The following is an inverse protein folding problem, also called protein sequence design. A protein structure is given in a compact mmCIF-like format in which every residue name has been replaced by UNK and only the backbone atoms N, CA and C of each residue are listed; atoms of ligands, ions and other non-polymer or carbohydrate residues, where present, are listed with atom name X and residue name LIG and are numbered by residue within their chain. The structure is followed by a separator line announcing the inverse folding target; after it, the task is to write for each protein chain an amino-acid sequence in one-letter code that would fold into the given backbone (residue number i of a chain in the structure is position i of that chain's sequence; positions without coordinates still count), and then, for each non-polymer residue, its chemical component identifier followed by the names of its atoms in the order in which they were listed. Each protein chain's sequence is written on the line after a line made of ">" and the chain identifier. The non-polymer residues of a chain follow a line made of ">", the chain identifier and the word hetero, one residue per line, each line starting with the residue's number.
data_IF_273224039370
#
_entry.id   IF_273224039370
#
_cell.length_a   1.000
_cell.length_b   1.000
_cell.length_c   1.000
_cell.angle_alpha   90.00
_cell.angle_beta   90.00
_cell.angle_gamma   90.00
#
_symmetry.space_group_name_H-M   'P 1'
#
loop_
_entity.id
_entity.type
_entity.pdbx_description
1 polymer ?
#
# COMPACT_ATOMS: atom_id res chain seq x y z
N UNK A 1 -23.11 55.02 6.53
CA UNK A 1 -23.53 53.42 5.99
C UNK A 1 -22.37 52.96 5.44
N UNK A 2 -21.44 52.50 5.90
CA UNK A 2 -20.94 51.94 5.28
C UNK A 2 -21.03 50.34 4.62
N UNK A 3 -20.84 49.97 3.69
CA UNK A 3 -21.47 48.75 2.65
C UNK A 3 -19.73 48.01 3.32
N UNK A 4 -19.71 47.25 4.34
CA UNK A 4 -18.58 46.27 4.27
C UNK A 4 -19.36 45.17 4.04
N UNK A 5 -19.87 44.65 2.37
CA UNK A 5 -20.02 43.69 1.92
C UNK A 5 -18.87 42.72 2.76
N UNK A 6 -19.19 41.67 3.46
CA UNK A 6 -18.15 41.06 3.94
C UNK A 6 -17.53 39.80 2.92
N UNK A 7 -16.57 40.19 1.65
CA UNK A 7 -16.41 39.23 1.22
C UNK A 7 -16.17 37.62 1.82
N UNK A 8 -17.14 36.56 1.28
CA UNK A 8 -17.29 35.64 1.70
C UNK A 8 -16.15 34.99 0.71
N UNK A 9 -15.36 35.13 1.11
CA UNK A 9 -13.67 33.88 0.35
C UNK A 9 -14.84 32.88 -0.75
N UNK A 10 -15.01 32.69 -2.01
CA UNK A 10 -15.90 31.82 -2.14
C UNK A 10 -14.73 30.60 -2.02
N UNK A 11 -15.16 29.37 -2.00
CA UNK A 11 -14.64 28.63 -2.03
C UNK A 11 -14.31 27.62 -3.17
N UNK A 12 -13.47 27.47 -3.64
CA UNK A 12 -13.02 27.07 -5.19
C UNK A 12 -13.50 25.54 -5.43
N UNK A 13 -13.91 26.20 -6.52
CA UNK A 13 -15.01 25.01 -6.82
C UNK A 13 -13.96 24.60 -8.36
N UNK A 14 -14.02 23.05 -8.19
CA UNK A 14 -13.53 22.61 -9.23
C UNK A 14 -14.25 21.65 -10.06
N UNK A 15 -14.74 21.50 -11.26
CA UNK A 15 -15.64 20.44 -12.04
C UNK A 15 -14.63 19.29 -12.89
N UNK A 16 -15.57 17.81 -12.30
CA UNK A 16 -14.81 16.94 -12.95
C UNK A 16 -15.49 16.63 -14.09
N UNK A 17 -14.98 16.81 -15.46
CA UNK A 17 -16.27 15.96 -16.55
C UNK A 17 -15.82 15.19 -17.55
N UNK A 18 -16.46 14.21 -17.70
CA UNK A 18 -16.20 13.16 -18.63
C UNK A 18 -16.63 11.79 -17.99
N UNK A 19 -16.06 10.45 -17.51
CA UNK A 19 -16.29 9.59 -16.86
C UNK A 19 -15.87 9.81 -15.58
N UNK A 20 -16.90 9.49 -14.94
CA UNK A 20 -16.29 9.32 -13.34
C UNK A 20 -17.07 8.01 -12.75
N UNK A 21 -15.46 7.35 -12.73
CA UNK A 21 -15.61 5.98 -12.14
C UNK A 21 -15.54 5.48 -10.59
N UNK A 22 -17.07 5.79 -10.15
CA UNK A 22 -17.34 6.39 -8.71
C UNK A 22 -17.21 4.08 -7.82
N UNK A 23 -17.34 4.28 -8.27
CA UNK A 23 -17.14 1.49 -8.51
C UNK A 23 -16.82 1.10 -9.70
N UNK A 24 -16.33 -0.40 -9.66
CA UNK A 24 -16.56 -0.62 -11.04
C UNK A 24 -17.58 -0.81 -11.63
N UNK A 25 -18.80 -0.91 -11.07
CA UNK A 25 -19.92 -0.91 -12.07
C UNK A 25 -20.46 0.42 -12.23
N UNK A 26 -20.25 1.45 -11.55
CA UNK A 26 -21.13 2.66 -11.34
C UNK A 26 -20.22 4.08 -11.82
N UNK A 27 -20.94 4.03 -12.52
CA UNK A 27 -20.03 5.62 -13.87
C UNK A 27 -21.03 6.89 -13.87
N UNK A 28 -20.66 7.96 -13.34
CA UNK A 28 -21.03 9.46 -13.86
C UNK A 28 -20.43 10.19 -14.61
N UNK A 29 -21.30 11.28 -15.24
CA UNK A 29 -20.36 11.97 -16.22
C UNK A 29 -19.77 13.17 -15.51
N UNK A 30 -19.80 13.71 -14.50
CA UNK A 30 -19.15 14.74 -14.06
C UNK A 30 -19.32 14.70 -12.20
N UNK A 31 -18.53 14.93 -11.51
CA UNK A 31 -18.21 15.26 -9.95
C UNK A 31 -18.01 16.97 -9.94
N UNK A 32 -18.22 17.34 -8.99
CA UNK A 32 -17.61 18.71 -8.53
C UNK A 32 -17.09 18.58 -6.83
N UNK A 33 -16.14 19.52 -6.55
CA UNK A 33 -15.60 19.32 -5.34
C UNK A 33 -15.98 21.26 -5.23
N UNK A 34 -16.12 21.23 -3.74
CA UNK A 34 -16.69 22.41 -2.98
C UNK A 34 -16.28 22.46 -1.79
N UNK A 35 -15.03 23.46 -1.41
CA UNK A 35 -14.43 23.65 -0.01
C UNK A 35 -13.44 22.21 -0.26
N UNK A 36 -13.13 21.23 -0.99
CA UNK A 36 -12.51 19.90 -0.90
C UNK A 36 -13.25 18.76 -0.93
N UNK A 37 -14.78 19.07 -0.99
CA UNK A 37 -15.49 18.07 -0.73
C UNK A 37 -16.38 17.69 -2.27
N UNK A 38 -16.64 16.68 -2.29
CA UNK A 38 -17.15 16.12 -3.36
C UNK A 38 -18.85 16.17 -3.24
N UNK A 39 -18.99 16.87 -4.38
CA UNK A 39 -20.67 16.57 -4.61
C UNK A 39 -21.40 16.50 -6.35
N UNK A 40 -22.34 15.41 -6.09
CA UNK A 40 -22.73 14.85 -7.54
C UNK A 40 -24.17 16.26 -8.10
N UNK A 41 -24.37 17.10 -6.94
CA UNK A 41 -24.95 18.34 -7.57
C UNK A 41 -24.64 19.40 -8.10
N UNK A 42 -24.54 19.94 -8.79
CA UNK A 42 -24.17 21.38 -9.66
C UNK A 42 -24.13 22.68 -8.68
N UNK A 43 -22.96 23.23 -7.74
CA UNK A 43 -22.77 23.80 -6.32
C UNK A 43 -23.65 25.57 -6.98
N UNK A 44 -23.56 25.92 -6.54
CA UNK A 44 -23.84 27.52 -6.61
C UNK A 44 -22.44 28.01 -6.95
N UNK A 45 -22.14 29.10 -8.13
CA UNK A 45 -20.66 29.53 -8.36
C UNK A 45 -20.49 28.47 -9.55
N UNK A 46 -20.75 27.43 -9.57
CA UNK A 46 -20.62 26.51 -10.94
C UNK A 46 -19.77 27.36 -11.80
N UNK A 47 -20.56 28.36 -12.36
CA UNK A 47 -19.94 29.31 -13.74
C UNK A 47 -18.52 29.88 -14.02
N UNK A 48 -17.99 29.71 -12.69
CA UNK A 48 -16.28 29.83 -12.55
C UNK A 48 -15.40 28.75 -12.18
N UNK A 49 -15.88 27.43 -11.86
CA UNK A 49 -15.17 26.57 -11.60
C UNK A 49 -14.16 26.20 -12.44
N UNK A 50 -12.99 26.11 -11.85
CA UNK A 50 -12.01 25.24 -12.82
C UNK A 50 -12.57 24.17 -13.34
N UNK A 51 -12.46 23.46 -14.60
CA UNK A 51 -12.73 22.12 -15.26
C UNK A 51 -11.41 21.40 -15.91
N UNK A 52 -11.66 20.50 -15.40
CA UNK A 52 -10.71 19.32 -16.02
C UNK A 52 -11.63 18.04 -16.41
N UNK A 53 -10.81 17.34 -17.20
CA UNK A 53 -11.86 16.64 -18.21
C UNK A 53 -10.95 15.42 -18.38
N UNK A 54 -11.56 14.08 -18.68
CA UNK A 54 -11.19 12.01 -18.51
C UNK A 54 -11.98 11.51 -17.85
N UNK A 55 -11.48 10.75 -17.99
CA UNK A 55 -11.29 9.53 -16.86
C UNK A 55 -10.76 9.79 -15.33
N UNK A 56 -11.54 9.88 -14.37
CA UNK A 56 -11.73 9.77 -13.22
C UNK A 56 -11.88 8.79 -12.33
N UNK A 57 -10.74 8.34 -11.59
CA UNK A 57 -11.00 7.26 -10.46
C UNK A 57 -10.75 8.51 -8.82
N UNK A 58 -11.08 7.26 -7.50
CA UNK A 58 -10.11 7.43 -6.53
C UNK A 58 -8.57 7.73 -6.58
N UNK A 59 -8.07 8.58 -5.86
CA UNK A 59 -6.82 8.21 -5.79
C UNK A 59 -5.97 7.11 -5.41
N UNK A 60 -5.08 6.71 -6.35
CA UNK A 60 -4.41 5.25 -6.23
C UNK A 60 -4.12 5.10 -5.02
N UNK A 61 -4.18 3.97 -4.43
CA UNK A 61 -3.33 3.36 -3.25
C UNK A 61 -2.59 2.41 -3.51
N UNK A 62 -0.66 2.57 -2.53
CA UNK A 62 -0.04 2.05 -2.37
C UNK A 62 -0.12 1.27 -1.12
N UNK A 63 -0.88 -0.13 -1.18
CA UNK A 63 -0.45 -0.63 0.25
C UNK A 63 0.20 -1.27 0.60
N UNK A 64 1.52 -1.01 -0.16
CA UNK A 64 2.68 -1.63 0.40
C UNK A 64 4.41 -0.09 0.21
N UNK A 65 4.13 0.63 1.02
CA UNK A 65 5.49 1.60 0.24
C UNK A 65 5.92 2.04 2.01
N UNK A 66 6.94 2.55 2.14
CA UNK A 66 8.25 3.41 3.15
C UNK A 66 8.47 4.79 2.75
N UNK A 67 7.57 5.28 3.09
CA UNK A 67 8.03 7.02 2.99
C UNK A 67 9.08 7.02 3.96
N UNK A 68 10.25 7.94 4.29
CA UNK A 68 10.73 8.30 4.80
C UNK A 68 12.05 7.02 5.30
N UNK A 69 12.34 6.51 4.19
CA UNK A 69 12.78 4.76 4.48
C UNK A 69 14.05 5.23 2.94
N UNK A 70 15.19 4.91 3.18
CA UNK A 70 15.84 4.52 1.76
C UNK A 70 16.49 3.38 2.01
N UNK A 71 17.75 2.95 1.67
CA UNK A 71 18.62 1.83 1.50
C UNK A 71 19.56 1.82 2.92
N UNK A 72 20.10 2.76 2.99
CA UNK A 72 20.09 3.01 4.37
C UNK A 72 19.75 3.44 6.05
N UNK A 73 18.70 3.47 5.78
CA UNK A 73 17.62 3.86 7.09
C UNK A 73 16.85 4.89 6.53
N UNK A 74 16.23 5.47 8.12
CA UNK A 74 15.49 6.42 7.90
C UNK A 74 16.03 8.06 7.29
N UNK A 75 15.56 8.35 6.31
CA UNK A 75 16.17 9.62 5.81
C UNK A 75 15.32 11.23 6.49
N UNK A 76 15.76 11.89 5.92
CA UNK A 76 15.64 13.64 6.48
C UNK A 76 13.81 14.10 5.59
N UNK A 77 13.58 15.06 6.50
CA UNK A 77 11.80 15.46 6.01
C UNK A 77 12.45 15.87 4.35
N UNK A 78 12.82 16.60 4.35
CA UNK A 78 13.24 17.18 2.88
C UNK A 78 13.07 16.24 1.35
N UNK A 79 13.79 14.24 2.19
CA UNK A 79 13.99 13.42 1.19
C UNK A 79 12.43 12.18 1.29
N UNK A 80 11.96 12.75 2.73
CA UNK A 80 10.62 12.11 2.73
C UNK A 80 9.39 12.95 1.95
N UNK A 81 9.57 14.46 1.88
CA UNK A 81 8.59 14.72 0.85
C UNK A 81 8.81 14.55 -0.58
N UNK A 82 10.03 14.96 -0.47
CA UNK A 82 10.34 14.18 -2.59
C UNK A 82 9.64 12.31 -2.50
N UNK A 83 9.77 11.77 -2.13
CA UNK A 83 9.34 10.83 -2.02
C UNK A 83 7.58 10.77 -1.73
N UNK A 84 6.96 11.08 -1.32
CA UNK A 84 5.55 11.47 -1.20
C UNK A 84 5.56 12.51 -2.35
N UNK A 85 6.00 13.36 -2.86
CA UNK A 85 5.76 14.02 -4.01
C UNK A 85 6.03 12.81 -5.35
N UNK A 86 6.95 12.03 -5.25
CA UNK A 86 7.03 11.44 -6.68
C UNK A 86 5.17 10.28 -6.62
N UNK A 87 5.28 9.79 -5.38
CA UNK A 87 4.03 8.97 -5.08
C UNK A 87 2.40 9.62 -5.62
N UNK A 88 2.47 11.20 -5.20
CA UNK A 88 1.53 12.01 -5.53
C UNK A 88 1.96 12.25 -7.16
N UNK A 89 3.08 12.64 -7.79
CA UNK A 89 3.21 12.78 -9.00
C UNK A 89 2.20 11.35 -10.06
N UNK A 90 2.54 9.99 -9.60
CA UNK A 90 2.24 8.69 -9.84
C UNK A 90 0.43 8.49 -9.50
N UNK A 91 -0.08 9.55 -9.28
CA UNK A 91 -1.59 9.39 -8.95
C UNK A 91 -1.77 8.29 -7.43
N UNK A 92 -0.50 8.10 -6.78
CA UNK A 92 -0.74 7.77 -5.36
C UNK A 92 -1.27 8.79 -4.60
N UNK A 93 -2.47 8.58 -3.88
CA UNK A 93 -2.86 9.69 -2.66
C UNK A 93 -3.47 8.88 -1.85
N UNK A 94 -3.42 7.44 -1.62
CA UNK A 94 -2.99 6.98 -0.28
C UNK A 94 -2.20 5.76 -0.09
N UNK A 95 -1.63 5.52 0.30
CA UNK A 95 -0.19 4.85 1.07
C UNK A 95 -0.54 4.11 2.30
N UNK A 96 -0.49 2.96 2.69
CA UNK A 96 -0.41 2.16 3.83
C UNK A 96 1.45 1.94 3.88
N UNK A 97 1.77 3.07 4.84
CA UNK A 97 3.22 2.58 5.03
C UNK A 97 3.36 1.27 5.97
N UNK A 98 4.05 0.37 5.37
CA UNK A 98 4.29 -1.18 5.87
C UNK A 98 5.67 -1.27 6.89
N UNK A 99 5.61 0.35 7.39
CA UNK A 99 6.78 0.28 8.63
C UNK A 99 8.01 1.40 7.83
N UNK A 100 8.34 2.29 9.02
CA UNK A 100 9.35 3.02 8.82
C UNK A 100 9.88 3.38 10.26
N UNK A 101 11.48 3.53 10.29
CA UNK A 101 11.91 4.02 11.31
C UNK A 101 11.62 5.68 11.52
N UNK A 102 11.56 6.64 10.52
CA UNK A 102 11.11 8.04 10.33
C UNK A 102 9.47 8.12 10.82
N UNK A 103 9.42 9.18 11.40
CA UNK A 103 8.07 10.09 11.60
C UNK A 103 7.77 11.16 10.56
N UNK A 104 7.03 10.55 9.83
CA UNK A 104 6.10 11.15 8.98
C UNK A 104 5.23 11.72 9.18
N UNK A 105 4.49 12.06 10.11
CA UNK A 105 3.36 12.95 10.68
C UNK A 105 3.23 14.22 10.64
N UNK A 106 4.17 14.55 10.09
CA UNK A 106 3.94 16.20 9.87
C UNK A 106 3.50 16.61 8.15
N UNK A 107 3.74 15.21 7.83
CA UNK A 107 2.65 14.76 6.13
C UNK A 107 1.21 15.28 6.41
N UNK A 108 0.86 14.66 7.13
CA UNK A 108 -0.81 14.84 7.19
C UNK A 108 -1.20 16.19 7.60
N UNK A 109 -0.43 17.28 7.69
CA UNK A 109 -0.51 18.72 8.57
C UNK A 109 -0.61 19.20 6.83
N UNK A 110 0.21 18.34 5.54
CA UNK A 110 0.03 19.34 4.28
C UNK A 110 -0.95 18.73 3.23
N UNK A 111 -2.17 19.60 2.74
CA UNK A 111 -3.21 19.43 1.91
C UNK A 111 -2.59 18.98 0.30
N UNK A 112 -1.02 18.97 0.15
CA UNK A 112 -0.60 18.98 -0.90
C UNK A 112 0.20 17.61 -1.30
N UNK A 113 0.02 16.63 0.02
CA UNK A 113 0.86 14.97 0.07
C UNK A 113 -0.38 14.53 0.20
N UNK A 114 0.21 12.98 -0.44
CA UNK A 114 -0.59 11.78 -0.02
C UNK A 114 -0.99 11.64 1.48
N UNK A 115 -1.98 10.97 1.43
CA UNK A 115 -2.73 10.47 2.91
C UNK A 115 -1.77 9.39 3.68
N UNK A 116 -1.25 9.25 4.65
CA UNK A 116 -0.65 8.05 5.31
C UNK A 116 -0.92 6.96 6.09
N UNK A 117 -1.37 5.91 6.06
CA UNK A 117 -1.79 5.15 7.15
C UNK A 117 -0.83 3.97 7.36
N UNK A 118 0.24 4.54 8.85
CA UNK A 118 1.42 4.11 9.52
C UNK A 118 1.17 2.43 9.74
N UNK A 119 2.13 1.80 9.47
CA UNK A 119 1.84 0.82 10.51
C UNK A 119 3.31 0.75 11.79
N UNK A 120 4.01 1.84 11.97
CA UNK A 120 4.79 2.12 12.75
C UNK A 120 6.40 1.73 12.35
N UNK A 121 7.01 1.78 13.56
CA UNK A 121 8.22 1.02 12.79
C UNK A 121 8.08 -0.74 12.51
N UNK A 122 9.15 -1.18 11.43
CA UNK A 122 9.17 -2.74 11.66
C UNK A 122 9.79 -3.14 12.97
N UNK A 123 9.33 -4.66 13.53
CA UNK A 123 9.54 -5.54 14.26
C UNK A 123 10.40 -6.44 13.84
N UNK A 124 11.27 -6.65 13.68
CA UNK A 124 12.51 -7.94 13.32
C UNK A 124 12.92 -8.20 14.76
N UNK A 125 13.12 -9.71 14.46
CA UNK A 125 14.22 -10.88 15.51
C UNK A 125 15.82 -9.82 15.27
N UNK A 126 16.78 -9.93 16.72
CA UNK A 126 18.15 -9.71 16.48
C UNK A 126 18.64 -9.79 15.34
N UNK A 127 19.55 -9.10 14.52
CA UNK A 127 19.95 -9.46 13.06
C UNK A 127 19.46 -10.33 12.29
N UNK A 128 17.58 -10.28 12.07
CA UNK A 128 17.06 -10.83 11.08
C UNK A 128 16.52 -9.88 10.08
N UNK A 129 17.21 -8.79 9.93
CA UNK A 129 16.31 -8.15 9.00
C UNK A 129 17.81 -6.92 8.89
N UNK A 130 16.87 -5.89 7.47
CA UNK A 130 17.90 -4.71 6.57
C UNK A 130 18.23 -3.88 8.00
N UNK A 131 19.39 -3.83 7.95
CA UNK A 131 20.18 -2.95 9.33
C UNK A 131 19.21 -1.22 9.50
N UNK A 132 19.22 -0.66 10.81
CA UNK A 132 18.42 0.25 11.01
C UNK A 132 17.01 0.18 10.27
N UNK A 133 16.48 -0.77 9.71
CA UNK A 133 14.88 -0.69 9.46
C UNK A 133 14.13 -0.70 10.64
N UNK A 134 14.37 -1.79 11.39
CA UNK A 134 13.51 -2.89 12.67
C UNK A 134 13.78 -2.01 14.09
N UNK A 135 12.77 -2.29 14.95
CA UNK A 135 13.50 -2.65 16.10
C UNK A 135 13.55 -3.89 16.40
N UNK A 136 14.99 -3.99 16.41
CA UNK A 136 15.86 -5.83 16.42
C UNK A 136 15.69 -6.14 17.96
N UNK A 137 15.42 -7.01 18.43
CA UNK A 137 14.69 -7.56 19.84
C UNK A 137 14.65 -9.17 19.99
N UNK A 138 14.25 -9.62 20.90
CA UNK A 138 14.16 -11.13 21.43
C UNK A 138 13.01 -11.34 21.16
N UNK A 139 12.49 -12.93 20.83
CA UNK A 139 10.87 -13.45 20.56
C UNK A 139 10.34 -12.73 22.23
N UNK A 140 11.07 -13.22 23.09
CA UNK A 140 10.11 -12.91 24.55
C UNK A 140 9.52 -11.34 24.24
N UNK A 141 10.04 -10.34 24.45
CA UNK A 141 9.57 -9.08 24.01
C UNK A 141 8.72 -8.72 22.93
N UNK A 142 8.17 -9.80 22.39
CA UNK A 142 7.17 -9.44 20.74
C UNK A 142 5.78 -8.24 21.16
N UNK A 143 5.63 -9.23 22.39
CA UNK A 143 4.39 -8.76 22.30
C UNK A 143 4.59 -7.17 23.35
N UNK A 144 5.62 -6.95 23.62
CA UNK A 144 5.76 -5.51 24.31
C UNK A 144 5.81 -4.45 23.24
N UNK A 145 6.74 -4.95 22.14
CA UNK A 145 7.14 -4.23 21.17
C UNK A 145 5.78 -4.05 20.11
N UNK A 146 5.22 -5.09 19.97
CA UNK A 146 3.72 -4.76 19.26
C UNK A 146 2.93 -4.19 20.29
N UNK A 147 2.90 -4.39 21.42
CA UNK A 147 1.89 -3.23 21.76
C UNK A 147 2.10 -1.62 21.86
N UNK A 148 3.60 -1.90 21.74
CA UNK A 148 4.08 0.00 21.56
C UNK A 148 3.91 0.01 20.17
N UNK A 149 4.28 -0.44 19.15
CA UNK A 149 3.75 0.07 17.77
C UNK A 149 2.40 -0.34 17.44
N UNK A 150 1.43 -0.45 17.91
CA UNK A 150 -0.09 -0.65 17.93
C UNK A 150 -0.29 0.60 18.55
N UNK A 151 -0.02 0.80 19.09
CA UNK A 151 -0.36 2.62 19.70
C UNK A 151 0.39 3.57 19.33
N UNK A 152 1.79 3.56 18.45
CA UNK A 152 2.04 4.59 17.79
C UNK A 152 1.67 4.48 16.14
N UNK A 153 1.31 3.35 15.44
CA UNK A 153 0.90 3.71 14.41
C UNK A 153 -0.46 3.88 14.11
N UNK A 154 -1.43 3.71 13.14
CA UNK A 154 -2.66 4.56 12.45
C UNK A 154 -3.17 2.77 12.54
N UNK A 155 -3.36 1.98 13.60
CA UNK A 155 -4.27 0.94 13.14
C UNK A 155 -3.18 -0.38 12.65
N UNK A 156 -2.25 -0.19 12.29
CA UNK A 156 -1.31 -1.45 11.92
C UNK A 156 -0.07 -1.93 12.52
N UNK A 157 0.28 -2.98 12.70
CA UNK A 157 1.89 -3.49 13.32
C UNK A 157 2.70 -4.21 11.87
N UNK A 158 3.69 -4.30 11.88
CA UNK A 158 4.52 -4.43 10.78
C UNK A 158 5.65 -5.37 11.91
N UNK A 159 5.72 -6.35 11.09
CA UNK A 159 6.28 -7.93 11.37
C UNK A 159 6.98 -8.06 10.79
N UNK A 160 8.43 -9.23 10.77
CA UNK A 160 9.50 -9.40 9.82
C UNK A 160 9.17 -10.94 10.41
N UNK A 161 8.25 -11.55 9.21
CA UNK A 161 7.93 -13.25 9.40
C UNK A 161 9.12 -13.86 9.68
N UNK A 162 9.64 -13.92 8.44
CA UNK A 162 11.05 -14.26 7.72
C UNK A 162 12.22 -13.94 7.43
N UNK A 163 13.09 -14.37 7.57
CA UNK A 163 14.86 -13.87 7.07
C UNK A 163 15.67 -15.03 6.80
N UNK A 164 16.57 -14.40 6.22
CA UNK A 164 17.83 -15.32 6.40
C UNK A 164 18.38 -15.58 7.49
N UNK A 165 18.68 -16.82 7.93
CA UNK A 165 19.40 -17.30 8.87
C UNK A 165 20.46 -17.98 8.19
N UNK A 166 21.61 -17.11 9.01
CA UNK A 166 23.03 -17.16 9.00
C UNK A 166 23.49 -18.71 9.60
N UNK A 167 23.11 -19.37 10.24
CA UNK A 167 23.16 -20.92 10.66
C UNK A 167 22.55 -21.48 9.66
N UNK A 168 21.34 -21.39 9.07
CA UNK A 168 21.07 -22.65 8.48
C UNK A 168 20.72 -22.17 6.64
N UNK A 169 21.60 -20.89 6.40
CA UNK A 169 21.79 -20.36 5.29
C UNK A 169 21.03 -20.31 4.43
N UNK A 170 19.82 -20.26 4.89
CA UNK A 170 18.45 -19.84 4.11
C UNK A 170 17.23 -19.00 4.88
N UNK A 171 16.58 -18.48 4.43
CA UNK A 171 15.23 -18.50 4.64
C UNK A 171 14.68 -19.36 5.93
N UNK A 172 14.30 -18.68 7.22
CA UNK A 172 13.39 -19.25 7.83
C UNK A 172 12.62 -18.13 8.95
N UNK A 173 11.00 -19.04 10.13
CA UNK A 173 10.66 -18.15 10.69
C UNK A 173 11.65 -17.43 11.18
N UNK A 174 10.92 -16.13 11.84
CA UNK A 174 11.75 -15.31 12.73
C UNK A 174 11.29 -15.56 14.48
N UNK A 175 10.11 -15.86 14.60
CA UNK A 175 9.39 -15.74 15.28
C UNK A 175 9.09 -17.19 15.78
N UNK A 176 8.85 -17.65 17.10
CA UNK A 176 8.10 -19.01 17.66
C UNK A 176 6.63 -18.36 17.59
N UNK A 177 6.00 -19.61 17.75
CA UNK A 177 4.49 -19.93 17.06
C UNK A 177 3.92 -18.83 18.30
N UNK A 178 4.09 -19.64 19.50
CA UNK A 178 3.29 -19.04 20.67
C UNK A 178 3.31 -17.52 20.75
N UNK A 179 5.14 -17.28 20.65
CA UNK A 179 5.35 -15.71 20.95
C UNK A 179 3.95 -14.77 20.04
N UNK A 180 4.10 -15.31 18.05
CA UNK A 180 3.38 -14.61 17.33
C UNK A 180 2.02 -14.63 17.41
N UNK A 181 1.35 -15.88 18.29
CA UNK A 181 0.05 -16.04 18.50
C UNK A 181 -0.56 -14.83 19.56
N UNK A 182 0.37 -14.74 20.59
CA UNK A 182 0.21 -13.75 21.70
C UNK A 182 0.08 -12.22 21.26
N UNK A 183 1.45 -11.97 20.03
CA UNK A 183 1.72 -10.67 19.89
C UNK A 183 0.47 -10.44 19.10
N UNK A 184 0.11 -11.12 18.01
CA UNK A 184 -1.42 -10.72 17.33
C UNK A 184 -2.13 -10.58 18.24
N UNK A 185 -2.88 -11.37 19.16
CA UNK A 185 -3.99 -10.98 20.24
C UNK A 185 -3.60 -9.92 20.72
N UNK A 186 -3.15 -9.22 20.98
CA UNK A 186 -2.18 -8.32 21.66
C UNK A 186 -2.33 -6.75 20.90
N UNK A 187 -2.14 -6.61 19.66
CA UNK A 187 -2.41 -6.15 18.67
C UNK A 187 -3.89 -5.72 18.30
N UNK A 188 -4.75 -7.01 18.16
CA UNK A 188 -5.90 -6.96 17.87
C UNK A 188 -6.61 -6.72 19.10
N UNK A 189 -6.07 -6.69 20.54
CA UNK A 189 -6.99 -6.24 22.14
C UNK A 189 -6.90 -4.55 21.54
N UNK A 190 -5.88 -4.06 21.08
CA UNK A 190 -5.74 -2.57 21.16
C UNK A 190 -6.02 -2.33 19.81
N UNK A 191 -6.92 -2.83 18.95
CA UNK A 191 -7.53 -2.36 17.68
C UNK A 191 -6.70 -2.07 16.81
N UNK A 192 -5.71 -2.57 16.62
CA UNK A 192 -4.76 -2.85 15.43
C UNK A 192 -4.36 -3.94 14.37
N UNK A 193 -4.45 -4.04 13.43
CA UNK A 193 -4.31 -4.77 12.14
C UNK A 193 -2.66 -5.07 12.64
N UNK A 194 -2.59 -6.83 12.13
CA UNK A 194 -0.81 -7.35 11.77
C UNK A 194 -0.71 -7.45 10.42
N UNK A 195 0.82 -7.24 10.07
CA UNK A 195 1.01 -7.59 8.92
C UNK A 195 2.40 -8.08 9.16
N UNK A 196 2.93 -8.86 7.96
CA UNK A 196 4.21 -9.76 7.80
C UNK A 196 4.62 -9.58 6.70
N UNK A 197 5.82 -9.17 7.12
CA UNK A 197 6.75 -9.15 5.84
C UNK A 197 7.06 -10.69 5.77
N UNK A 198 6.96 -11.97 4.31
CA UNK A 198 7.42 -13.28 4.23
C UNK A 198 7.54 -13.45 3.36
N UNK A 199 8.83 -14.13 2.83
CA UNK A 199 9.11 -15.10 1.50
C UNK A 199 9.00 -16.39 1.43
N UNK A 200 9.68 -17.20 2.24
CA UNK A 200 9.23 -18.32 2.92
C UNK A 200 7.77 -19.04 2.85
N UNK A 201 7.83 -20.42 2.66
CA UNK A 201 6.33 -20.82 2.97
C UNK A 201 6.38 -21.13 4.90
N UNK A 202 7.59 -21.68 5.07
CA UNK A 202 8.06 -21.93 6.67
C UNK A 202 6.90 -21.26 7.57
N UNK A 203 6.89 -20.03 7.60
CA UNK A 203 6.20 -18.85 8.46
C UNK A 203 4.40 -19.07 8.17
N UNK A 204 4.18 -18.93 6.82
CA UNK A 204 2.78 -18.52 6.28
C UNK A 204 1.98 -19.44 7.33
N UNK A 205 1.87 -20.95 7.94
CA UNK A 205 1.01 -21.59 8.66
C UNK A 205 0.83 -21.04 9.85
N UNK A 206 2.25 -20.71 9.95
CA UNK A 206 1.61 -20.25 11.79
C UNK A 206 1.29 -18.56 11.93
N UNK A 207 1.97 -17.79 11.02
CA UNK A 207 1.03 -16.53 10.93
C UNK A 207 -0.64 -16.96 10.63
N UNK A 208 -1.37 -17.59 9.68
CA UNK A 208 -2.35 -17.46 9.18
C UNK A 208 -3.22 -18.72 10.33
N UNK A 209 -2.36 -19.19 11.40
CA UNK A 209 -3.34 -20.01 12.10
C UNK A 209 -3.17 -18.83 13.59
N UNK A 210 -2.15 -17.90 13.45
CA UNK A 210 -2.45 -16.96 15.08
C UNK A 210 -3.32 -15.34 14.33
N UNK A 211 -3.80 -15.85 13.33
CA UNK A 211 -5.02 -14.65 12.71
C UNK A 211 -4.74 -13.20 12.04
N UNK A 212 -3.12 -13.69 11.36
CA UNK A 212 -2.81 -12.30 11.10
C UNK A 212 -3.75 -12.12 9.41
N UNK A 213 -3.31 -10.28 9.67
CA UNK A 213 -5.10 -9.77 8.49
C UNK A 213 -3.82 -9.43 7.30
N UNK A 214 -2.60 -9.46 7.14
CA UNK A 214 -2.34 -9.14 6.08
C UNK A 214 -0.53 -10.11 5.96
N UNK A 215 -0.34 -10.47 4.34
CA UNK A 215 1.28 -11.16 4.24
C UNK A 215 1.75 -10.26 3.03
N UNK A 216 2.66 -9.89 3.64
CA UNK A 216 3.37 -8.92 2.14
C UNK A 216 4.47 -10.14 1.49
N UNK A 217 4.26 -9.93 0.54
CA UNK A 217 5.13 -10.23 -0.91
C UNK A 217 4.12 -11.48 -0.90
N UNK A 218 4.23 -12.24 0.46
CA UNK A 218 3.44 -14.16 0.46
C UNK A 218 4.04 -14.87 -0.95
N UNK A 219 5.06 -14.89 -1.51
CA UNK A 219 5.65 -15.86 -2.14
C UNK A 219 6.11 -17.18 -1.96
N UNK A 220 6.19 -17.65 -0.58
CA UNK A 220 5.96 -18.87 -0.09
C UNK A 220 5.05 -19.25 -0.17
N UNK A 221 3.50 -18.90 -0.51
CA UNK A 221 1.83 -19.62 -0.60
C UNK A 221 2.26 -20.94 -1.23
N UNK A 222 1.83 -21.67 -0.66
CA UNK A 222 1.82 -23.37 -1.51
C UNK A 222 0.37 -23.37 -1.35
N UNK A 223 -0.14 -24.80 -1.66
CA UNK A 223 -1.15 -25.83 -2.11
C UNK A 223 -2.05 -25.93 -0.55
N UNK A 224 -1.07 -26.13 0.25
CA UNK A 224 -1.81 -26.21 1.28
C UNK A 224 -1.56 -24.97 2.71
N UNK A 225 -1.24 -23.56 2.40
CA UNK A 225 -1.62 -22.57 2.76
C UNK A 225 -2.60 -21.64 2.10
N UNK A 226 -2.43 -21.74 0.88
CA UNK A 226 -3.47 -20.55 0.31
C UNK A 226 -5.64 -20.92 0.64
N UNK A 227 -5.68 -22.09 0.81
CA UNK A 227 -7.03 -22.80 1.26
C UNK A 227 -7.07 -21.65 3.04
N UNK A 228 -6.28 -22.24 4.18
CA UNK A 228 -5.97 -21.29 4.99
C UNK A 228 -6.17 -19.81 4.83
N UNK A 229 -5.68 -19.20 3.44
CA UNK A 229 -5.05 -17.88 3.90
C UNK A 229 -6.74 -17.32 3.43
N UNK A 230 -7.25 -17.92 2.23
CA UNK A 230 -8.70 -17.99 1.67
C UNK A 230 -10.00 -17.96 2.78
N UNK A 231 -9.87 -18.90 3.10
CA UNK A 231 -10.96 -19.22 4.54
C UNK A 231 -10.91 -18.49 5.72
N UNK A 232 -9.46 -17.84 6.30
CA UNK A 232 -9.95 -16.59 7.09
C UNK A 232 -9.59 -14.96 6.45
N UNK A 233 -9.92 -14.57 4.87
CA UNK A 233 -9.96 -13.90 4.88
C UNK A 233 -8.69 -13.14 4.80
N UNK A 234 -6.97 -13.77 5.18
CA UNK A 234 -5.84 -13.12 4.87
C UNK A 234 -5.60 -12.28 4.08
N UNK A 235 -5.12 -10.77 3.63
CA UNK A 235 -4.73 -10.33 2.89
C UNK A 235 -3.40 -10.54 2.30
N UNK A 236 -3.01 -10.18 1.32
CA UNK A 236 -2.11 -10.38 0.29
C UNK A 236 -1.64 -9.47 -0.43
N UNK A 237 -0.08 -8.25 -0.01
CA UNK A 237 0.04 -7.90 -1.05
C UNK A 237 1.74 -8.29 -1.84
N UNK A 238 1.57 -8.46 -3.13
CA UNK A 238 2.54 -9.71 -3.59
C UNK A 238 3.68 -8.34 -4.01
N UNK A 239 3.85 -7.48 -4.45
CA UNK A 239 4.54 -6.44 -4.06
C UNK A 239 5.58 -7.03 -5.74
N UNK A 240 5.04 -7.40 -6.27
CA UNK A 240 5.80 -8.40 -7.61
C UNK A 240 6.57 -7.49 -8.39
N UNK A 241 6.82 -5.99 -8.27
CA UNK A 241 7.67 -5.06 -9.00
C UNK A 241 8.86 -5.35 -7.70
N UNK A 242 8.76 -5.81 -6.63
CA UNK A 242 10.11 -5.55 -5.80
C UNK A 242 9.96 -7.14 -5.91
N UNK A 243 9.80 -8.43 -6.07
CA UNK A 243 9.88 -9.89 -6.23
C UNK A 243 10.94 -9.79 -8.03
N UNK A 244 11.32 -8.73 -8.55
CA UNK A 244 11.16 -8.54 -9.76
C UNK A 244 12.88 -8.31 -9.50
N UNK A 245 13.50 -8.14 -8.23
CA UNK A 245 14.93 -8.14 -8.07
C UNK A 245 15.61 -8.98 -7.65
N UNK A 246 14.55 -10.05 -6.96
CA UNK A 246 15.11 -11.49 -6.71
C UNK A 246 16.45 -12.13 -7.30
N UNK A 247 16.18 -12.15 -8.40
CA UNK A 247 17.85 -12.80 -8.91
C UNK A 247 18.94 -12.04 -8.94
N UNK A 248 18.67 -10.59 -9.07
CA UNK A 248 19.81 -10.45 -8.72
C UNK A 248 20.36 -9.91 -7.33
N UNK A 249 19.05 -9.87 -6.03
CA UNK A 249 19.69 -10.07 -5.16
C UNK A 249 20.09 -12.03 -4.39
N UNK A 250 19.66 -12.80 -5.34
CA UNK A 250 20.11 -13.94 -5.07
C UNK A 250 21.66 -14.21 -6.03
N UNK A 251 22.17 -13.61 -7.16
CA UNK A 251 23.02 -13.55 -7.80
C UNK A 251 24.09 -12.75 -6.32
N UNK A 252 23.76 -12.01 -6.07
CA UNK A 252 24.75 -11.17 -5.12
C UNK A 252 25.09 -12.21 -3.93
N UNK A 253 24.12 -12.71 -3.39
CA UNK A 253 24.60 -13.46 -1.86
C UNK A 253 25.17 -14.95 -2.32
N UNK A 254 25.00 -15.83 -3.59
CA UNK A 254 25.11 -16.87 -3.82
C UNK A 254 26.54 -17.82 -3.30
N UNK A 255 27.76 -16.50 -3.36
CA UNK A 255 28.71 -17.22 -2.98
C UNK A 255 28.98 -17.67 -1.19
N UNK A 256 28.13 -16.72 -0.88
CA UNK A 256 27.56 -17.13 0.70
C UNK A 256 26.83 -17.90 1.48
N UNK A 257 25.38 -17.27 0.43
CA UNK A 257 24.56 -18.39 1.13
C UNK A 257 23.58 -19.29 -0.60
N UNK A 258 24.55 -20.60 -0.64
CA UNK A 258 24.14 -20.93 -2.28
C UNK A 258 22.68 -21.18 -2.11
N UNK A 259 22.32 -21.97 -1.13
CA UNK A 259 20.57 -22.55 -0.87
C UNK A 259 19.73 -21.46 -0.69
N UNK A 260 19.59 -20.58 0.04
CA UNK A 260 19.35 -19.25 0.03
C UNK A 260 18.84 -18.29 -1.59
N UNK A 261 20.22 -18.42 -2.39
CA UNK A 261 20.46 -17.79 -3.82
C UNK A 261 19.24 -18.74 -4.39
N UNK A 262 19.39 -20.43 -4.37
CA UNK A 262 18.85 -21.27 -5.46
C UNK A 262 16.99 -20.81 -4.64
N UNK A 263 16.65 -20.72 -3.53
CA UNK A 263 15.38 -20.74 -2.76
C UNK A 263 14.72 -19.18 -3.34
N UNK A 264 15.69 -18.06 -3.42
CA UNK A 264 15.14 -17.13 -3.99
C UNK A 264 14.62 -17.06 -5.63
N UNK A 265 15.17 -18.20 -6.17
CA UNK A 265 15.49 -17.90 -7.51
C UNK A 265 13.90 -19.24 -7.84
N UNK A 266 13.35 -20.18 -7.22
CA UNK A 266 12.20 -20.69 -7.06
C UNK A 266 11.38 -20.23 -7.07
N UNK A 267 11.22 -18.92 -5.95
CA UNK A 267 10.27 -17.97 -5.00
C UNK A 267 10.17 -17.19 -6.65
N UNK A 268 10.81 -16.83 -6.82
CA UNK A 268 10.68 -15.75 -8.12
C UNK A 268 9.96 -16.08 -9.38
N UNK A 269 10.55 -17.87 -10.08
CA UNK A 269 9.97 -18.69 -11.18
C UNK A 269 8.77 -18.61 -11.14
N UNK A 270 8.49 -18.80 -9.81
CA UNK A 270 7.10 -19.03 -9.36
C UNK A 270 5.94 -18.09 -9.23
N UNK A 271 6.90 -16.48 -8.52
CA UNK A 271 5.56 -15.81 -8.55
C UNK A 271 3.77 -15.57 -9.14
N UNK A 272 4.22 -15.31 -10.23
CA UNK A 272 2.74 -15.03 -11.05
C UNK A 272 1.74 -16.43 -11.01
N UNK A 273 2.11 -17.62 -10.95
CA UNK A 273 0.94 -18.84 -10.61
C UNK A 273 1.10 -18.97 -9.21
N UNK A 274 2.04 -18.24 -8.09
CA UNK A 274 1.47 -18.07 -6.87
C UNK A 274 0.01 -17.45 -6.65
N UNK A 275 0.47 -15.74 -7.16
CA UNK A 275 -0.39 -14.82 -7.30
C UNK A 275 -2.11 -15.24 -7.91
N UNK A 276 -1.52 -15.96 -8.94
CA UNK A 276 -3.12 -15.88 -9.69
C UNK A 276 -3.64 -17.57 -8.68
N UNK A 277 -3.54 -18.27 -8.12
CA UNK A 277 -3.52 -19.40 -7.36
C UNK A 277 -4.37 -19.06 -5.81
N UNK A 278 -3.68 -17.79 -5.78
CA UNK A 278 -4.40 -17.43 -4.22
C UNK A 278 -5.40 -15.98 -4.35
N UNK A 279 -5.06 -15.80 -5.90
CA UNK A 279 -6.45 -14.78 -6.53
C UNK A 279 -7.64 -15.68 -7.12
N UNK A 280 -7.45 -16.81 -7.32
CA UNK A 280 -8.61 -18.09 -7.61
C UNK A 280 -8.78 -18.94 -6.79
N UNK A 281 -8.82 -18.88 -5.51
CA UNK A 281 -8.97 -19.29 -4.46
C UNK A 281 -9.84 -18.14 -3.25
N UNK A 282 -9.48 -17.14 -3.97
CA UNK A 282 -10.42 -15.51 -3.33
C UNK A 282 -9.53 -15.04 -1.90
N UNK A 283 -8.31 -15.76 -2.14
CA UNK A 283 -7.51 -14.77 -1.29
C UNK A 283 -7.86 -13.07 -1.92
N UNK A 284 -8.08 -11.84 -0.42
CA UNK A 284 -8.16 -10.70 -1.06
C UNK A 284 -6.88 -10.26 -1.42
N UNK A 285 -6.35 -9.57 -2.39
CA UNK A 285 -4.97 -9.13 -3.44
C UNK A 285 -5.04 -7.50 -3.43
N UNK A 286 -4.23 -6.49 -2.83
CA UNK A 286 -3.76 -5.64 -2.73
C UNK A 286 -2.43 -5.18 -3.62
N UNK A 287 -2.53 -4.03 -4.18
CA UNK A 287 -1.55 -3.03 -4.93
C UNK A 287 -0.77 -2.19 -4.06
N UNK A 288 0.13 -3.36 -3.99
CA UNK A 288 1.96 -2.47 -2.98
C UNK A 288 3.22 -2.64 -3.86
N UNK A 289 4.04 -2.15 -3.68
CA UNK A 289 5.26 -1.44 -4.56
C UNK A 289 6.69 -2.05 -3.71
N UNK A 290 6.33 -1.90 -2.69
CA UNK A 290 7.35 -2.05 -1.55
C UNK A 290 8.28 -0.90 -1.64
N UNK A 291 8.13 0.17 -2.12
CA UNK A 291 8.91 1.78 -2.67
C UNK A 291 9.34 2.17 -1.10
N UNK A 292 10.29 2.84 -1.32
CA UNK A 292 11.67 3.00 -0.53
C UNK A 292 12.57 1.92 -0.13
N UNK A 293 13.19 2.09 0.78
CA UNK A 293 14.39 0.94 0.77
C UNK A 293 15.18 0.93 -0.48
N UNK A 294 15.31 0.06 -1.40
CA UNK A 294 15.92 0.11 -2.89
C UNK A 294 15.02 0.65 -3.83
N UNK A 295 13.69 0.51 -3.57
CA UNK A 295 13.02 1.04 -5.08
C UNK A 295 12.51 2.44 -4.66
N UNK A 296 12.84 2.74 -6.25
CA UNK A 296 12.11 4.27 -6.44
C UNK A 296 10.37 4.16 -6.04
N UNK A 297 10.22 5.27 -5.38
CA UNK A 297 8.78 5.39 -5.66
C UNK A 297 8.10 5.86 -6.47
N UNK A 298 6.68 5.90 -6.21
CA UNK A 298 6.07 6.07 -7.59
C UNK A 298 5.54 4.77 -8.81
N UNK A 299 5.69 3.40 -8.40
CA UNK A 299 5.81 2.65 -8.83
C UNK A 299 4.51 1.68 -9.52
N UNK A 300 3.02 2.49 -8.63
CA UNK A 300 1.86 1.43 -8.59
C UNK A 300 1.32 1.22 -9.64
N UNK A 301 1.55 2.10 -11.10
CA UNK A 301 1.20 1.43 -12.10
C UNK A 301 1.73 0.39 -12.55
N UNK A 302 2.80 -0.36 -12.23
CA UNK A 302 3.95 -1.10 -12.46
C UNK A 302 3.32 -2.41 -11.94
N UNK A 303 3.10 -2.15 -10.55
CA UNK A 303 2.55 -3.22 -10.10
C UNK A 303 1.11 -3.66 -10.57
N UNK A 304 0.61 -2.89 -10.66
CA UNK A 304 -0.83 -3.17 -11.45
C UNK A 304 -0.94 -3.99 -12.58
N UNK A 305 0.08 -3.63 -13.49
CA UNK A 305 0.17 -3.78 -14.93
C UNK A 305 1.27 -6.01 -14.58
N UNK A 306 2.01 -5.67 -13.39
CA UNK A 306 2.36 -7.14 -12.70
C UNK A 306 1.25 -8.24 -12.42
N UNK A 307 0.62 -7.55 -11.85
CA UNK A 307 -0.89 -8.47 -11.37
C UNK A 307 -1.35 -8.97 -12.62
N UNK A 308 -1.76 -7.79 -13.59
CA UNK A 308 -2.81 -8.34 -14.76
C UNK A 308 -1.47 -9.63 -15.80
N UNK A 309 -0.06 -9.30 -15.37
CA UNK A 309 0.52 -10.55 -16.02
C UNK A 309 0.53 -11.40 -15.41
N UNK A 310 0.33 -11.79 -14.19
CA UNK A 310 -0.19 -12.42 -13.03
C UNK A 310 -1.17 -13.25 -13.26
N UNK A 311 -2.52 -12.84 -14.59
CA UNK A 311 -3.54 -13.58 -14.78
C UNK A 311 -4.55 -12.89 -14.31
N UNK A 312 -4.44 -11.37 -13.09
CA UNK A 312 -5.78 -10.88 -12.21
C UNK A 312 -6.44 -10.44 -13.52
N UNK A 313 -7.60 -10.38 -13.48
CA UNK A 313 -8.41 -9.47 -14.47
C UNK A 313 -8.19 -7.77 -14.20
N UNK A 314 -7.74 -7.33 -15.09
CA UNK A 314 -7.37 -6.13 -15.45
C UNK A 314 -8.49 -4.99 -14.34
N UNK A 315 -9.71 -5.25 -14.41
CA UNK A 315 -10.68 -4.11 -13.55
C UNK A 315 -10.38 -4.87 -12.18
N UNK A 316 -10.63 -5.98 -11.91
CA UNK A 316 -9.70 -6.69 -10.12
C UNK A 316 -8.36 -6.00 -9.97
N UNK A 317 -7.56 -5.54 -11.38
CA UNK A 317 -6.29 -5.24 -10.45
C UNK A 317 -6.15 -3.91 -10.46
N UNK A 318 -6.98 -3.18 -11.01
CA UNK A 318 -7.89 -1.85 -10.80
C UNK A 318 -8.22 -1.70 -9.57
N UNK A 319 -9.21 -2.04 -9.14
CA UNK A 319 -10.24 -2.22 -8.17
C UNK A 319 -8.93 -2.61 -6.63
N UNK A 320 -7.70 -3.26 -6.99
CA UNK A 320 -6.94 -3.22 -5.95
C UNK A 320 -5.66 -2.57 -5.67
N UNK A 321 -5.78 -1.31 -6.13
CA UNK A 321 -5.42 -0.11 -6.32
C UNK A 321 -6.37 1.69 -6.34
N UNK A 322 -7.81 0.96 -6.58
CA UNK A 322 -8.53 2.08 -6.17
C UNK A 322 -9.36 1.50 -5.53
N UNK A 323 -10.94 1.32 -5.41
CA UNK A 323 -12.05 0.92 -4.58
C UNK A 323 -11.62 0.34 -3.81
N UNK A 324 -11.38 -1.13 -4.45
CA UNK A 324 -11.11 -2.56 -3.54
C UNK A 324 -10.06 -2.17 -2.26
N UNK A 325 -8.79 -1.30 -2.39
CA UNK A 325 -7.82 -0.78 -1.42
C UNK A 325 -8.33 -0.26 -0.60
N UNK A 326 -8.96 0.87 -0.81
CA UNK A 326 -9.73 2.32 -0.32
C UNK A 326 -10.88 1.41 0.78
N UNK A 327 -11.65 0.41 0.64
CA UNK A 327 -12.51 -0.14 1.31
C UNK A 327 -12.23 -0.88 2.41
N UNK A 328 -11.06 -1.62 1.79
CA UNK A 328 -10.51 -2.70 2.66
C UNK A 328 -9.51 -1.85 4.00
N UNK A 329 -8.99 -0.60 3.67
CA UNK A 329 -7.78 0.46 4.46
C UNK A 329 -9.69 1.28 5.59
N UNK A 330 -10.66 1.04 5.27
CA UNK A 330 -11.71 1.76 5.85
C UNK A 330 -11.66 3.27 5.23
N UNK A 331 -11.06 3.95 4.00
CA UNK A 331 -10.94 5.42 3.14
C UNK A 331 -12.15 5.62 2.23
N UNK A 332 -13.16 6.26 2.29
CA UNK A 332 -14.02 6.62 1.59
C UNK A 332 -13.44 6.72 -0.71
N UNK A 333 -13.63 6.75 -1.52
CA UNK A 333 -13.56 6.96 -2.73
C UNK A 333 -14.24 8.40 -3.38
N UNK A 334 -14.97 7.91 -4.18
CA UNK A 334 -15.80 9.20 -4.45
C UNK A 334 -17.01 8.95 -4.13
N UNK A 335 -17.57 9.07 -3.02
CA UNK A 335 -18.45 9.05 -2.80
C UNK A 335 -19.02 10.31 -2.17
N UNK A 336 -20.61 10.38 -2.32
CA UNK A 336 -20.81 12.39 -1.70
C UNK A 336 -20.88 12.63 -0.64
N UNK A 337 -19.84 14.02 -0.44
CA UNK A 337 -19.57 14.18 0.78
C UNK A 337 -18.02 14.19 1.17
N UNK A 338 -17.08 12.94 0.37
CA UNK A 338 -15.89 12.43 0.46
C UNK A 338 -15.03 13.52 0.78
N UNK A 339 -13.40 13.54 0.97
CA UNK A 339 -12.28 14.61 0.08
C UNK A 339 -12.60 14.10 -0.97
N UNK A 340 -12.15 14.88 -1.75
CA UNK A 340 -11.98 15.27 -3.66
C UNK A 340 -10.79 15.12 -3.60
N UNK A 341 -10.67 13.76 -3.79
CA UNK A 341 -8.94 13.15 -3.84
C UNK A 341 -9.51 11.91 -5.03
N UNK A 342 -8.74 12.61 -5.96
CA UNK A 342 -8.97 11.93 -7.13
C UNK A 342 -7.79 11.80 -8.70
N UNK A 343 -8.16 11.06 -9.33
CA UNK A 343 -6.70 11.00 -10.33
C UNK A 343 -7.22 11.01 -11.91
N UNK A 344 -7.36 11.63 -13.07
CA UNK A 344 -8.05 12.01 -14.38
C UNK A 344 -6.87 11.43 -15.54
N UNK A 345 -7.40 10.47 -16.23
CA UNK A 345 -6.89 10.27 -16.91
C UNK A 345 -7.18 10.41 -18.33
N UNK A 346 -6.52 10.49 -19.42
CA UNK A 346 -7.18 10.68 -20.79
C UNK A 346 -8.26 9.88 -21.86
N UNK A 347 -7.91 8.30 -21.37
CA UNK A 347 -8.46 7.35 -21.74
C UNK A 347 -9.05 6.20 -20.78
N UNK A 348 -9.67 5.02 -20.52
CA UNK A 348 -10.79 4.38 -19.83
C UNK A 348 -9.48 3.36 -19.40
N UNK A 349 -9.01 3.41 -17.93
CA UNK A 349 -8.32 2.80 -17.42
C UNK A 349 -8.64 1.11 -16.88
N UNK A 350 -9.69 0.81 -17.50
CA UNK A 350 -10.33 -0.32 -17.25
C UNK A 350 -10.31 -1.13 -18.37
N UNK A 351 -10.00 -0.47 -19.93
CA UNK A 351 -9.87 -0.96 -21.34
C UNK A 351 -7.99 -1.25 -20.99
N UNK A 352 -7.39 -0.51 -20.92
CA UNK A 352 -5.76 -0.66 -20.46
C UNK A 352 -5.26 -0.14 -18.89
N UNK A 353 -4.95 -1.09 -18.48
CA UNK A 353 -3.92 -0.63 -17.27
C UNK A 353 -2.81 0.39 -17.44
N UNK A 354 -2.50 0.02 -18.36
CA UNK A 354 -0.97 0.89 -18.90
C UNK A 354 -1.06 2.80 -18.81
N UNK A 355 -2.33 3.24 -18.86
CA UNK A 355 -2.66 4.17 -18.92
C UNK A 355 -2.77 5.00 -17.48
N UNK A 356 -2.64 4.24 -16.72
CA UNK A 356 -2.14 4.66 -14.92
C UNK A 356 -0.59 5.12 -14.99
N UNK A 357 0.30 4.75 -15.66
CA UNK A 357 1.23 5.39 -16.08
C UNK A 357 1.61 6.86 -16.02
N UNK A 358 0.67 7.38 -16.53
CA UNK A 358 0.48 8.75 -17.40
C UNK A 358 -0.80 9.60 -16.58
N UNK A 359 -0.79 9.82 -15.47
CA UNK A 359 -1.98 10.82 -14.73
C UNK A 359 -2.06 11.62 -15.53
N UNK A 360 -3.45 12.50 -16.21
CA UNK A 360 -3.32 13.71 -17.01
C UNK A 360 -3.22 14.97 -15.60
N UNK A 361 -4.36 14.67 -14.54
CA UNK A 361 -4.52 15.69 -13.84
C UNK A 361 -4.61 14.66 -11.88
N UNK A 362 -3.74 15.28 -11.14
CA UNK A 362 -3.66 14.81 -9.81
C UNK A 362 -4.57 15.78 -9.05
N UNK A 363 -5.42 15.27 -8.00
CA UNK A 363 -6.62 16.60 -7.01
C UNK A 363 -6.44 15.77 -6.06
N UNK A 364 -6.14 16.24 -5.49
CA UNK A 364 -6.06 16.44 -3.64
C UNK A 364 -6.79 17.54 -3.00
N UNK A 365 -7.49 17.20 -1.84
CA UNK A 365 -8.91 18.47 -1.80
C UNK A 365 -8.85 19.06 -2.52
N UNK A 366 -9.45 18.61 -3.82
CA UNK A 366 -10.50 19.02 -4.55
C UNK A 366 -9.30 20.75 -5.57
N UNK A 367 -8.25 20.46 -5.30
CA UNK A 367 -7.09 21.39 -5.97
C UNK A 367 -6.84 20.45 -7.09
N UNK A 368 -5.91 21.04 -8.71
CA UNK A 368 -4.94 20.10 -9.00
C UNK A 368 -3.80 20.57 -8.51
N UNK A 369 -2.98 19.29 -8.57
CA UNK A 369 -1.75 19.93 -7.42
C UNK A 369 -0.65 19.11 -8.82
N UNK A 370 -1.25 18.42 -9.97
CA UNK A 370 -0.34 17.84 -10.73
C UNK A 370 -0.48 17.85 -11.91
#
# INVERSE_FOLDING_TARGET
>A
MSDQVRDQERQPVLRVKGRVLVGPDEVRDELWAVGGRITYERPPGAEGAQTVTGWALPGLVDAHCHVGLDAHGPVDAATAERQALTDRGAGTLLIRDAGSPSDTRWIDDREDLPKIIRAGRHIARTRRYIRNYAHEIEPGDLVAYVAREARRGDGWVKLVGDWIDRSAGDLTACWPRGEVVAAIAEAHRLGARVTAHCFAEESLRDLVEAGIDCVEHATGLTEETIPLFAERGVAIVPTLVNIATFPDLAAGGEAKFPRWSAHMRQLYERRYDTVRAAYDAGIPVYVGTDAGGSLAHGLVAGEVAELVKAGIPPLEALSATAWGARSWLGRPGLEEGAPADLVVYEEDPRADVRVLAAPRNVVLNGRVVG
#
